data_IF_607520161775
#
_entry.id   IF_607520161775
#
_cell.length_a   1.000
_cell.length_b   1.000
_cell.length_c   1.000
_cell.angle_alpha   90.00
_cell.angle_beta   90.00
_cell.angle_gamma   90.00
#
_symmetry.space_group_name_H-M   'P 1'
#
loop_
_entity.id
_entity.type
_entity.pdbx_description
1 polymer ?
#
# COMPACT_ATOMS: atom_id res chain seq x y z
N UNK A 1 -16.32 2.18 11.29
CA UNK A 1 -16.01 3.02 10.41
C UNK A 1 -17.14 2.38 9.55
N UNK A 2 -17.56 3.44 8.47
CA UNK A 2 -19.02 3.23 7.74
C UNK A 2 -18.80 3.03 6.65
N UNK A 3 -17.62 2.71 6.33
CA UNK A 3 -17.04 2.63 4.14
C UNK A 3 -17.64 3.71 3.13
N UNK A 4 -17.22 3.27 2.38
CA UNK A 4 -17.81 4.26 1.39
C UNK A 4 -19.29 4.29 1.26
N UNK A 5 -20.17 2.91 1.34
CA UNK A 5 -21.70 3.27 1.03
C UNK A 5 -22.05 3.47 2.44
N UNK A 6 -21.07 4.02 3.55
CA UNK A 6 -22.05 4.06 5.23
C UNK A 6 -22.20 5.89 5.26
N UNK A 7 -22.12 7.06 4.50
CA UNK A 7 -21.69 8.28 4.23
C UNK A 7 -22.18 8.96 3.63
N UNK A 8 -22.21 10.21 3.83
CA UNK A 8 -22.69 10.88 2.05
C UNK A 8 -21.94 12.39 3.12
N UNK A 9 -21.88 13.67 1.82
CA UNK A 9 -20.87 14.61 1.65
C UNK A 9 -21.55 15.40 2.86
N UNK A 10 -22.75 15.32 3.46
CA UNK A 10 -23.66 16.24 4.28
C UNK A 10 -23.55 15.34 5.87
N UNK A 11 -22.90 14.33 5.82
CA UNK A 11 -22.96 13.43 7.14
C UNK A 11 -21.48 13.76 7.44
N UNK A 12 -20.55 14.09 6.55
CA UNK A 12 -19.16 14.43 6.41
C UNK A 12 -19.25 15.50 7.20
N UNK A 13 -19.97 16.60 6.45
CA UNK A 13 -20.14 18.13 6.65
C UNK A 13 -20.19 18.85 8.50
N UNK A 14 -21.45 17.48 8.63
CA UNK A 14 -21.89 17.69 10.44
C UNK A 14 -20.78 17.02 10.98
N UNK A 15 -20.36 15.84 10.97
CA UNK A 15 -19.22 15.51 11.95
C UNK A 15 -18.22 16.56 12.02
N UNK A 16 -17.51 16.99 10.63
CA UNK A 16 -16.16 18.14 10.80
C UNK A 16 -16.82 19.43 11.41
N UNK A 17 -18.12 19.84 11.79
CA UNK A 17 -18.41 21.29 12.02
C UNK A 17 -18.34 22.14 10.86
N UNK A 18 -18.25 21.62 9.55
CA UNK A 18 -18.90 22.62 8.69
C UNK A 18 -19.66 22.74 7.57
N UNK A 19 -20.06 23.66 6.95
CA UNK A 19 -21.14 23.76 6.22
C UNK A 19 -21.09 22.48 5.17
N UNK A 20 -22.20 22.24 4.13
CA UNK A 20 -22.31 21.09 3.39
C UNK A 20 -21.74 21.92 2.05
N UNK A 21 -22.14 22.99 2.05
CA UNK A 21 -22.07 24.17 0.36
C UNK A 21 -20.41 23.86 0.51
N UNK A 22 -19.71 24.39 1.81
CA UNK A 22 -18.32 24.19 2.26
C UNK A 22 -17.21 22.68 1.30
N UNK A 23 -17.92 21.69 1.54
CA UNK A 23 -17.54 20.63 1.06
C UNK A 23 -17.56 20.10 0.26
N UNK A 24 -18.86 20.53 -0.32
CA UNK A 24 -18.74 20.39 -1.63
C UNK A 24 -17.90 21.03 -2.81
N UNK A 25 -17.79 22.30 -2.00
CA UNK A 25 -16.84 23.33 -2.78
C UNK A 25 -15.10 22.53 -3.50
N UNK A 26 -14.84 21.97 -2.36
CA UNK A 26 -13.97 21.34 -2.70
C UNK A 26 -14.01 19.95 -3.19
N UNK A 27 -15.26 19.10 -2.41
CA UNK A 27 -15.08 17.95 -3.23
C UNK A 27 -16.85 17.73 -4.15
N UNK A 28 -16.78 17.79 -4.68
CA UNK A 28 -18.45 18.26 -6.03
C UNK A 28 -19.04 16.90 -5.67
N UNK A 29 -18.26 15.86 -5.84
CA UNK A 29 -18.84 14.85 -5.29
C UNK A 29 -18.33 13.85 -4.58
N UNK A 30 -18.97 13.05 -3.99
CA UNK A 30 -18.66 11.75 -3.34
C UNK A 30 -17.08 11.00 -3.49
N UNK A 31 -17.91 10.69 -4.85
CA UNK A 31 -16.18 10.10 -5.44
C UNK A 31 -15.46 10.72 -5.86
N UNK A 32 -15.20 12.27 -5.82
CA UNK A 32 -14.09 12.75 -5.89
C UNK A 32 -13.31 13.11 -4.68
N UNK A 33 -14.38 13.01 -3.14
CA UNK A 33 -13.81 12.93 -1.99
C UNK A 33 -13.02 11.66 -1.77
N UNK A 34 -13.61 10.46 -2.23
CA UNK A 34 -12.59 8.73 -1.88
C UNK A 34 -11.37 8.96 -2.80
N UNK A 35 -11.43 9.35 -4.09
CA UNK A 35 -10.24 9.47 -4.87
C UNK A 35 -9.43 10.45 -4.35
N UNK A 36 -9.17 11.51 -4.17
CA UNK A 36 -8.73 12.47 -3.34
C UNK A 36 -7.80 11.90 -1.72
N UNK A 37 -8.78 11.11 -1.10
CA UNK A 37 -7.82 10.35 0.07
C UNK A 37 -7.34 9.37 -0.10
N UNK A 38 -7.65 8.56 -1.37
CA UNK A 38 -6.66 7.44 -1.94
C UNK A 38 -5.39 8.07 -2.63
N UNK A 39 -5.41 9.28 -3.46
CA UNK A 39 -4.31 10.25 -3.37
C UNK A 39 -3.67 10.79 -2.49
N UNK A 40 -3.76 11.17 -1.94
CA UNK A 40 -3.28 11.20 -0.27
C UNK A 40 -2.61 10.18 0.29
N UNK A 41 -3.10 9.15 0.54
CA UNK A 41 -2.74 7.82 0.99
C UNK A 41 -1.41 7.26 0.14
N UNK A 42 -1.40 7.60 -1.22
CA UNK A 42 -0.58 7.03 -2.15
C UNK A 42 0.56 7.99 -2.02
N UNK A 43 0.38 9.21 -2.05
CA UNK A 43 1.65 10.32 -2.10
C UNK A 43 2.23 10.05 -0.52
N UNK A 44 1.48 9.54 0.18
CA UNK A 44 2.38 9.59 1.58
C UNK A 44 2.94 7.49 1.42
N UNK A 45 2.34 7.02 1.59
CA UNK A 45 2.84 5.37 1.66
C UNK A 45 2.93 4.38 0.38
N UNK A 46 2.14 4.85 -0.65
CA UNK A 46 2.24 4.20 -1.75
C UNK A 46 3.80 3.33 -2.51
N UNK A 47 3.17 2.94 -3.41
CA UNK A 47 4.63 2.44 -4.31
C UNK A 47 4.54 3.09 -5.62
N UNK A 48 3.15 3.84 -5.73
CA UNK A 48 2.95 4.30 -7.39
C UNK A 48 2.75 5.97 -6.87
N UNK A 49 2.84 6.90 -7.73
CA UNK A 49 2.35 7.93 -7.94
C UNK A 49 0.91 8.11 -8.46
N UNK A 50 0.30 8.33 -8.37
CA UNK A 50 -1.12 8.54 -8.65
C UNK A 50 -1.83 10.26 -8.50
N UNK A 51 -2.82 10.68 -9.33
CA UNK A 51 -3.43 11.94 -9.41
C UNK A 51 -4.88 11.55 -9.37
N UNK A 52 -5.40 12.51 -8.95
CA UNK A 52 -7.31 12.49 -9.34
C UNK A 52 -7.47 13.30 -10.60
N UNK A 53 -7.70 13.17 -11.64
CA UNK A 53 -7.98 13.52 -12.77
C UNK A 53 -9.93 13.69 -13.21
N UNK A 54 -9.58 14.74 -13.71
CA UNK A 54 -11.49 14.60 -14.58
C UNK A 54 -11.08 14.68 -16.13
N UNK A 55 -11.73 13.64 -16.59
CA UNK A 55 -11.62 13.67 -17.73
C UNK A 55 -12.48 15.21 -18.65
N UNK A 56 -12.59 15.73 -19.41
CA UNK A 56 -13.29 16.23 -19.98
C UNK A 56 -14.27 15.04 -21.06
N UNK A 57 -16.05 15.56 -21.30
CA UNK A 57 -16.96 14.43 -21.93
C UNK A 57 -16.58 15.45 -23.13
N UNK A 58 -17.08 14.75 -24.21
CA UNK A 58 -17.51 15.09 -25.77
C UNK A 58 -18.15 16.46 -26.06
N UNK A 59 -18.99 16.80 -24.85
CA UNK A 59 -19.36 17.99 -24.80
C UNK A 59 -19.09 19.45 -23.50
N UNK A 60 -17.84 18.59 -23.65
CA UNK A 60 -17.19 19.82 -22.41
C UNK A 60 -17.50 19.99 -21.29
N UNK A 61 -18.42 18.79 -20.86
CA UNK A 61 -18.53 18.77 -19.43
C UNK A 61 -17.86 18.26 -18.87
N UNK A 62 -17.25 18.20 -17.29
CA UNK A 62 -16.70 17.48 -16.63
C UNK A 62 -16.78 16.06 -16.42
N UNK A 63 -16.77 15.17 -16.77
CA UNK A 63 -16.52 13.59 -16.83
C UNK A 63 -16.53 13.23 -14.92
N UNK A 64 -16.63 11.94 -14.73
CA UNK A 64 -16.36 11.68 -13.56
C UNK A 64 -14.98 11.08 -13.04
N UNK A 65 -14.19 11.70 -11.57
CA UNK A 65 -13.29 11.53 -11.44
C UNK A 65 -12.60 10.10 -10.77
N UNK A 66 -11.21 10.28 -12.05
CA UNK A 66 -10.87 9.28 -11.88
C UNK A 66 -8.87 8.86 -11.53
N UNK A 67 -8.49 7.94 -10.88
CA UNK A 67 -7.52 8.04 -10.30
C UNK A 67 -6.22 7.60 -11.61
N UNK A 68 -4.77 8.16 -12.31
CA UNK A 68 -4.43 8.45 -13.12
C UNK A 68 -2.97 7.93 -12.24
N UNK A 69 -2.63 6.31 -12.78
CA UNK A 69 -1.11 6.44 -12.62
C UNK A 69 0.19 7.21 -13.40
N UNK A 70 1.05 7.88 -12.76
CA UNK A 70 2.01 8.20 -13.30
C UNK A 70 3.72 7.75 -13.05
N UNK A 71 3.27 6.42 -12.13
CA UNK A 71 4.97 6.11 -12.16
C UNK A 71 4.44 5.42 -10.99
N UNK A 72 5.80 4.27 -10.92
CA UNK A 72 6.41 3.64 -9.75
C UNK A 72 7.41 4.59 -9.00
N UNK A 73 6.64 4.62 -7.52
CA UNK A 73 8.02 5.91 -6.39
C UNK A 73 9.45 4.93 -6.21
N UNK A 74 9.16 3.53 -6.42
CA UNK A 74 10.41 2.49 -6.21
C UNK A 74 11.05 2.13 -7.49
N UNK A 75 12.24 1.80 -6.94
CA UNK A 75 13.63 1.61 -8.12
C UNK A 75 14.07 0.02 -8.07
N UNK A 76 13.89 0.25 -6.90
CA UNK A 76 14.99 -1.19 -6.02
C UNK A 76 14.09 -1.98 -5.18
N UNK A 77 14.25 -3.42 -5.26
CA UNK A 77 13.32 -4.59 -4.58
C UNK A 77 13.68 -3.98 -3.12
N UNK A 78 14.72 -3.61 -2.31
CA UNK A 78 15.27 -2.86 -1.46
C UNK A 78 14.08 -1.76 -0.58
N UNK A 79 14.01 -0.43 -1.84
CA UNK A 79 13.17 -0.03 -1.87
C UNK A 79 11.50 -0.34 -1.66
N UNK A 80 11.33 -0.95 -2.33
CA UNK A 80 9.57 -1.92 -2.07
C UNK A 80 9.64 -2.13 -1.00
N UNK A 81 10.51 -2.92 -0.08
CA UNK A 81 10.49 -3.87 1.62
C UNK A 81 10.15 -2.50 2.25
N UNK A 82 11.30 -1.68 2.02
CA UNK A 82 11.03 -0.29 2.95
C UNK A 82 9.91 0.73 3.05
N UNK A 83 9.43 0.54 1.53
CA UNK A 83 7.84 0.98 1.52
C UNK A 83 6.78 0.56 2.47
N UNK A 84 6.87 -0.71 2.31
CA UNK A 84 5.63 -2.06 3.11
C UNK A 84 6.28 -1.33 4.34
N UNK A 85 6.91 -1.18 4.89
CA UNK A 85 7.85 -1.74 6.23
C UNK A 85 7.51 0.17 6.87
N UNK A 86 7.41 0.89 5.92
CA UNK A 86 6.70 2.43 6.70
C UNK A 86 5.55 2.69 6.77
N UNK A 87 4.91 1.64 5.73
CA UNK A 87 3.16 1.31 5.61
C UNK A 87 3.25 0.50 6.74
N UNK A 88 3.93 -0.63 7.56
CA UNK A 88 3.24 -1.24 8.40
C UNK A 88 3.73 -0.41 9.83
N UNK A 89 4.91 0.30 9.92
CA UNK A 89 5.26 1.42 10.89
C UNK A 89 4.56 2.35 10.61
N UNK A 90 3.40 3.11 9.97
CA UNK A 90 2.16 3.57 10.22
C UNK A 90 1.16 3.14 10.89
N UNK A 91 0.77 1.69 10.65
CA UNK A 91 -0.07 1.11 11.54
C UNK A 91 -0.62 1.40 12.54
N UNK A 92 0.21 2.19 13.87
CA UNK A 92 -0.57 2.49 14.90
C UNK A 92 -1.45 3.63 14.99
N UNK A 93 -1.49 4.19 13.59
CA UNK A 93 -2.21 4.89 13.17
C UNK A 93 -3.57 4.37 12.48
N UNK A 94 -4.48 3.86 13.36
CA UNK A 94 -5.63 2.96 13.20
C UNK A 94 -6.12 3.73 11.91
N UNK A 95 -6.50 5.14 12.10
CA UNK A 95 -7.03 5.72 10.73
C UNK A 95 -6.79 5.26 9.25
N UNK A 96 -5.59 5.61 9.16
CA UNK A 96 -4.59 4.85 7.92
C UNK A 96 -4.68 3.71 7.45
N UNK A 97 -4.80 2.61 8.45
CA UNK A 97 -4.40 1.20 8.09
C UNK A 97 -5.98 0.70 7.93
N UNK A 98 -6.77 1.15 8.68
CA UNK A 98 -8.70 1.03 8.48
C UNK A 98 -8.93 1.72 6.99
N UNK A 99 -8.53 3.03 6.33
CA UNK A 99 -8.78 3.05 5.30
C UNK A 99 -8.67 2.27 4.41
N UNK A 100 -6.78 1.70 4.37
CA UNK A 100 -6.01 1.23 3.45
C UNK A 100 -6.81 -0.64 2.74
N UNK A 101 -7.49 -1.15 4.69
CA UNK A 101 -8.31 -2.07 4.41
C UNK A 101 -9.42 -2.11 3.77
N UNK A 102 -10.33 -0.93 4.16
CA UNK A 102 -11.76 -0.43 3.91
C UNK A 102 -11.68 -0.31 2.14
N UNK A 103 -10.77 0.70 1.78
CA UNK A 103 -10.74 0.53 0.54
C UNK A 103 -10.16 -0.42 -0.80
N UNK A 104 -9.30 -1.50 -0.21
CA UNK A 104 -8.56 -2.53 -0.69
C UNK A 104 -9.95 -3.92 -0.76
N UNK A 105 -10.93 -3.71 0.45
CA UNK A 105 -12.48 -5.15 0.27
C UNK A 105 -13.54 -3.83 -0.45
N UNK A 106 -13.88 -2.42 -0.65
CA UNK A 106 -14.67 -2.28 -0.80
C UNK A 106 -14.38 -2.39 -2.52
N UNK A 107 -13.49 -1.78 -2.60
CA UNK A 107 -12.79 -1.71 -4.76
C UNK A 107 -13.03 -3.10 -5.26
N UNK A 108 -13.57 -3.92 -4.33
CA UNK A 108 -13.92 -5.56 -5.17
C UNK A 108 -15.08 -5.50 -5.82
N UNK A 109 -15.83 -4.50 -5.79
CA UNK A 109 -17.01 -4.20 -5.96
C UNK A 109 -16.88 -3.12 -7.28
N UNK A 110 -17.17 -3.45 -7.94
CA UNK A 110 -16.82 -2.88 -9.53
C UNK A 110 -18.08 -1.26 -9.67
N UNK A 111 -19.02 -1.01 -8.65
CA UNK A 111 -19.65 0.47 -8.96
C UNK A 111 -18.71 1.33 -6.99
N UNK A 112 -17.77 0.58 -7.04
CA UNK A 112 -16.38 1.59 -6.03
C UNK A 112 -16.08 2.76 -7.04
N UNK A 113 -15.98 3.94 -6.51
CA UNK A 113 -15.13 4.97 -7.17
C UNK A 113 -13.76 4.55 -7.49
N UNK A 114 -12.91 3.50 -6.58
CA UNK A 114 -11.36 3.15 -7.00
C UNK A 114 -11.18 1.63 -7.57
N UNK A 115 -12.68 1.28 -8.02
CA UNK A 115 -12.39 -0.22 -8.26
C UNK A 115 -11.43 -0.19 -9.63
N UNK A 116 -11.54 0.74 -10.51
CA UNK A 116 -10.48 0.51 -11.98
C UNK A 116 -9.10 0.24 -11.41
N UNK A 117 -8.94 1.73 -10.31
CA UNK A 117 -7.45 2.30 -9.86
C UNK A 117 -7.34 0.73 -9.06
N UNK A 118 -7.66 0.19 -8.29
CA UNK A 118 -7.55 -1.45 -7.59
C UNK A 118 -7.34 -2.70 -7.96
N UNK A 119 -7.98 -2.82 -9.39
CA UNK A 119 -8.16 -3.84 -9.91
C UNK A 119 -6.70 -3.77 -10.81
N UNK A 120 -6.59 -2.63 -11.31
CA UNK A 120 -5.00 -2.50 -12.19
C UNK A 120 -3.61 -2.40 -11.40
N UNK A 121 -4.09 -1.94 -10.13
CA UNK A 121 -2.69 -1.52 -9.16
C UNK A 121 -2.49 -3.31 -8.96
N UNK A 122 -2.45 -4.26 -8.66
CA UNK A 122 -2.57 -5.39 -8.48
C UNK A 122 -1.46 -5.97 -9.38
N UNK A 123 -2.16 -6.07 -10.89
CA UNK A 123 -1.06 -6.02 -12.19
C UNK A 123 -0.25 -5.04 -12.28
N UNK A 124 -0.15 -3.64 -12.26
CA UNK A 124 1.29 -2.94 -12.18
C UNK A 124 2.21 -3.47 -11.06
N UNK A 125 1.66 -3.63 -9.81
CA UNK A 125 2.48 -4.19 -8.49
C UNK A 125 3.28 -5.59 -9.15
N UNK A 126 3.01 -6.36 -9.52
CA UNK A 126 2.92 -7.41 -10.21
C UNK A 126 4.04 -7.48 -11.01
N UNK A 127 4.06 -6.58 -12.19
CA UNK A 127 4.50 -6.42 -13.28
C UNK A 127 5.96 -5.76 -12.52
N UNK A 128 5.96 -4.90 -11.87
CA UNK A 128 6.88 -3.92 -11.34
C UNK A 128 8.04 -5.05 -9.95
N UNK A 129 7.29 -5.53 -9.62
CA UNK A 129 8.21 -6.42 -8.72
C UNK A 129 9.19 -7.63 -9.66
N UNK A 130 8.22 -8.44 -10.67
CA UNK A 130 8.97 -8.89 -12.26
C UNK A 130 10.23 -8.30 -12.46
N UNK A 131 10.64 -6.73 -12.50
CA UNK A 131 11.13 -6.18 -13.03
C UNK A 131 12.51 -6.20 -12.50
N UNK A 132 11.85 -5.69 -10.97
CA UNK A 132 12.91 -5.37 -9.72
C UNK A 132 13.44 -6.87 -9.76
N UNK A 133 12.99 -7.56 -9.51
CA UNK A 133 13.68 -9.45 -9.12
C UNK A 133 14.66 -9.67 -9.97
N UNK A 134 14.33 -9.38 -11.70
CA UNK A 134 14.97 -9.43 -12.66
C UNK A 134 16.50 -8.68 -12.39
N UNK A 135 16.46 -7.72 -11.72
CA UNK A 135 17.37 -6.65 -11.47
C UNK A 135 18.33 -6.83 -10.09
N UNK A 136 17.86 -7.94 -9.21
CA UNK A 136 18.76 -8.20 -8.32
C UNK A 136 19.76 -8.76 -8.48
N UNK A 137 20.81 -8.44 -7.63
CA UNK A 137 22.23 -8.85 -8.16
C UNK A 137 22.55 -10.60 -8.01
N UNK A 138 21.75 -11.02 -7.46
CA UNK A 138 21.17 -13.27 -7.38
C UNK A 138 20.42 -13.40 -7.99
N UNK A 139 19.94 -12.51 -9.04
CA UNK A 139 18.82 -13.45 -10.04
C UNK A 139 19.03 -14.92 -10.90
N UNK A 140 19.03 -15.75 -10.58
CA UNK A 140 18.72 -16.40 -11.67
C UNK A 140 17.71 -16.72 -12.50
N UNK A 141 17.78 -16.88 -13.68
CA UNK A 141 16.56 -16.98 -14.33
C UNK A 141 15.96 -18.80 -14.51
N UNK A 142 16.96 -19.25 -13.95
CA UNK A 142 16.46 -20.69 -14.34
C UNK A 142 15.63 -21.51 -12.78
N UNK A 143 15.64 -20.59 -11.40
CA UNK A 143 14.98 -20.66 -10.88
C UNK A 143 14.59 -19.44 -10.18
N UNK A 144 13.50 -18.18 -10.64
CA UNK A 144 12.94 -17.22 -10.56
C UNK A 144 12.21 -17.11 -9.01
N UNK A 145 12.37 -16.06 -8.26
CA UNK A 145 11.90 -15.82 -7.30
C UNK A 145 10.08 -15.89 -7.50
N UNK A 146 9.42 -16.15 -6.77
CA UNK A 146 7.80 -15.73 -6.52
C UNK A 146 7.38 -14.77 -6.18
N UNK A 147 7.67 -13.65 -6.84
CA UNK A 147 7.02 -12.21 -6.15
C UNK A 147 5.61 -11.93 -6.14
N UNK A 148 5.08 -12.61 -6.57
CA UNK A 148 3.42 -13.01 -6.29
C UNK A 148 3.34 -12.69 -5.01
N UNK A 149 3.54 -14.06 -4.21
CA UNK A 149 3.34 -14.10 -2.44
C UNK A 149 4.20 -13.12 -1.79
N UNK A 150 4.91 -12.41 -2.12
CA UNK A 150 4.97 -10.80 -1.48
C UNK A 150 3.65 -10.07 -1.53
N UNK A 151 3.68 -10.14 -2.28
CA UNK A 151 1.46 -8.99 -2.66
C UNK A 151 1.01 -9.82 -1.62
N UNK A 152 0.31 -11.18 -2.27
CA UNK A 152 -0.32 -12.09 -1.29
C UNK A 152 -0.03 -11.66 0.14
N UNK A 153 1.23 -12.24 0.75
CA UNK A 153 1.45 -11.96 1.70
C UNK A 153 0.84 -10.76 2.66
N UNK A 154 1.36 -9.61 2.17
CA UNK A 154 0.95 -8.52 2.50
C UNK A 154 -0.47 -8.09 2.37
N UNK A 155 -1.04 -8.19 1.72
CA UNK A 155 -2.63 -8.23 1.66
C UNK A 155 -3.44 -9.06 2.82
N UNK A 156 -3.09 -10.40 2.38
CA UNK A 156 -3.01 -11.49 3.87
C UNK A 156 -2.95 -11.06 4.85
N UNK A 157 -1.74 -10.76 5.44
CA UNK A 157 -1.61 -10.33 6.84
C UNK A 157 -2.22 -8.90 7.61
N UNK A 158 -2.74 -7.67 6.70
CA UNK A 158 -3.36 -6.82 6.44
C UNK A 158 -4.95 -7.04 6.71
N UNK A 159 -5.81 -7.61 5.75
CA UNK A 159 -6.77 -7.92 5.93
C UNK A 159 -7.23 -8.86 6.61
N UNK A 160 -6.58 -10.03 7.02
CA UNK A 160 -6.80 -10.91 7.68
C UNK A 160 -6.71 -10.79 8.99
N UNK A 161 -5.80 -10.00 9.61
CA UNK A 161 -5.59 -9.83 10.95
C UNK A 161 -6.33 -8.52 11.09
N UNK A 162 -7.62 -8.21 10.64
CA UNK A 162 -8.71 -7.41 11.18
C UNK A 162 -10.25 -8.15 11.26
N UNK A 163 -9.89 -9.52 10.85
CA UNK A 163 -11.07 -10.33 10.86
C UNK A 163 -11.30 -11.17 12.36
N UNK A 164 -10.02 -12.16 13.15
CA UNK A 164 -9.87 -12.32 14.42
C UNK A 164 -10.06 -11.61 15.71
N UNK A 165 -9.98 -10.21 15.37
CA UNK A 165 -9.78 -9.27 16.63
C UNK A 165 -8.34 -8.94 16.83
N UNK A 166 -7.57 -10.33 16.49
CA UNK A 166 -6.31 -9.55 17.07
C UNK A 166 -5.04 -9.20 16.07
N UNK A 167 -5.30 -7.52 16.03
CA UNK A 167 -4.83 -7.31 15.34
C UNK A 167 -2.72 -6.70 15.23
N UNK A 168 -2.52 -7.54 13.76
CA UNK A 168 -1.28 -7.15 14.36
C UNK A 168 -0.63 -5.84 14.53
N UNK A 169 0.26 -5.31 15.53
CA UNK A 169 0.86 -4.23 16.31
C UNK A 169 1.94 -4.30 15.01
N UNK A 170 2.32 -2.88 14.45
CA UNK A 170 3.39 -2.17 13.88
C UNK A 170 4.19 -3.04 14.04
N UNK A 171 4.98 -3.53 14.82
CA UNK A 171 5.73 -4.40 15.51
C UNK A 171 6.13 -5.68 14.47
N UNK A 172 4.98 -6.72 14.89
CA UNK A 172 5.05 -7.30 14.62
C UNK A 172 4.43 -7.52 12.80
N UNK A 173 3.75 -6.67 12.32
CA UNK A 173 3.59 -6.48 11.15
C UNK A 173 4.57 -6.29 10.36
N UNK A 174 5.65 -5.58 11.04
CA UNK A 174 7.48 -5.26 10.45
C UNK A 174 7.97 -6.90 10.73
N UNK A 175 8.16 -7.44 11.18
CA UNK A 175 9.15 -8.48 11.85
C UNK A 175 8.11 -9.91 10.67
N UNK A 176 6.97 -9.72 10.80
CA UNK A 176 6.19 -10.72 9.81
C UNK A 176 6.82 -10.76 8.52
N UNK A 177 6.54 -9.24 7.48
CA UNK A 177 6.74 -8.91 6.30
C UNK A 177 7.80 -9.33 6.26
N UNK A 178 8.90 -8.80 6.91
CA UNK A 178 10.59 -8.35 6.58
C UNK A 178 10.97 -9.76 6.88
N UNK A 179 10.63 -10.43 8.06
CA UNK A 179 11.00 -12.31 7.70
C UNK A 179 10.64 -12.85 6.53
N UNK A 180 9.56 -12.80 5.97
CA UNK A 180 8.97 -13.28 5.32
C UNK A 180 9.60 -13.05 3.64
N UNK A 181 9.66 -11.95 3.70
CA UNK A 181 10.31 -11.13 1.97
C UNK A 181 12.15 -11.36 2.23
N UNK A 182 12.51 -11.38 3.18
CA UNK A 182 13.77 -12.01 3.22
C UNK A 182 14.33 -12.69 2.91
N UNK A 183 13.22 -13.98 3.14
CA UNK A 183 13.70 -15.61 2.65
C UNK A 183 13.06 -15.97 1.40
N UNK A 184 11.63 -15.48 1.10
CA UNK A 184 11.15 -15.43 -0.10
C UNK A 184 12.50 -14.62 -1.43
N UNK A 185 12.87 -13.58 -1.38
CA UNK A 185 13.59 -13.08 -2.18
C UNK A 185 15.45 -13.89 -1.91
N UNK A 186 15.67 -14.51 -1.08
CA UNK A 186 16.63 -15.35 -1.08
C UNK A 186 18.01 -14.29 -0.77
N UNK A 187 17.85 -13.30 -0.09
CA UNK A 187 18.74 -12.19 0.48
C UNK A 187 19.95 -12.75 0.89
N UNK A 188 21.05 -12.24 -0.04
CA UNK A 188 22.30 -12.21 1.03
C UNK A 188 22.94 -11.71 2.08
N UNK A 189 23.86 -11.91 3.39
CA UNK A 189 24.28 -11.02 4.23
C UNK A 189 24.25 -9.77 3.74
N UNK A 190 25.17 -8.93 2.09
CA UNK A 190 25.56 -8.03 1.50
C UNK A 190 24.20 -7.20 1.37
N UNK A 191 22.88 -7.87 1.11
CA UNK A 191 21.64 -7.46 0.57
C UNK A 191 20.59 -7.37 1.61
N UNK A 192 20.85 -7.55 2.84
CA UNK A 192 20.42 -7.49 4.09
C UNK A 192 21.07 -6.31 4.74
N UNK A 193 22.62 -5.93 4.49
CA UNK A 193 22.85 -4.83 4.89
C UNK A 193 22.36 -3.45 4.60
N UNK A 194 22.50 -3.44 3.04
CA UNK A 194 22.38 -2.11 1.99
C UNK A 194 20.51 -2.02 2.50
N UNK A 195 19.69 -3.07 2.89
CA UNK A 195 18.35 -2.58 3.33
C UNK A 195 18.08 -2.05 4.32
N UNK A 196 19.38 -2.37 4.72
CA UNK A 196 19.26 -1.90 7.20
C UNK A 196 19.75 -0.29 6.60
N UNK A 197 19.71 -0.05 5.70
CA UNK A 197 19.80 1.53 5.69
C UNK A 197 18.47 2.28 5.12
N UNK A 198 18.11 1.46 4.60
CA UNK A 198 16.52 2.10 3.93
C UNK A 198 15.28 1.73 5.10
N UNK A 199 15.60 1.21 6.34
CA UNK A 199 14.46 0.69 7.29
C UNK A 199 13.79 1.69 8.37
N UNK A 200 12.47 1.82 8.44
CA UNK A 200 12.44 2.77 9.78
C UNK A 200 12.70 2.37 10.98
N UNK A 201 12.90 3.12 11.88
CA UNK A 201 13.40 3.48 13.15
C UNK A 201 12.85 2.29 14.02
N UNK A 202 10.99 2.00 13.97
CA UNK A 202 10.10 1.42 14.75
C UNK A 202 10.59 -0.15 14.41
N UNK A 203 11.42 -0.45 12.92
CA UNK A 203 11.88 -1.88 12.77
C UNK A 203 13.03 -2.06 12.63
N UNK A 204 14.08 -1.03 13.08
CA UNK A 204 15.44 -1.14 13.50
C UNK A 204 15.86 -2.26 14.99
N UNK A 205 14.96 -2.31 15.31
CA UNK A 205 15.23 -3.89 16.83
C UNK A 205 15.00 -4.96 16.05
N UNK A 206 13.69 -5.08 15.58
CA UNK A 206 13.55 -6.20 14.66
C UNK A 206 14.23 -6.50 13.42
N UNK A 207 14.73 -5.73 12.99
CA UNK A 207 15.91 -6.01 11.72
C UNK A 207 17.20 -6.38 12.38
N UNK A 208 17.65 -6.14 13.42
CA UNK A 208 19.09 -6.70 14.05
C UNK A 208 18.82 -7.55 14.72
N UNK A 209 17.49 -8.23 15.06
CA UNK A 209 17.25 -9.37 15.47
C UNK A 209 17.07 -10.66 14.65
N UNK A 210 16.78 -9.99 13.00
CA UNK A 210 16.98 -11.33 12.00
C UNK A 210 18.23 -11.23 11.31
N UNK A 211 18.83 -10.28 11.71
CA UNK A 211 20.43 -10.31 11.00
C UNK A 211 20.97 -11.32 12.00
N UNK A 212 20.59 -11.60 13.24
CA UNK A 212 21.31 -12.63 14.22
C UNK A 212 21.63 -13.71 13.86
N UNK A 213 19.79 -13.91 13.15
CA UNK A 213 19.41 -15.58 13.56
C UNK A 213 20.05 -15.53 11.45
N UNK A 214 19.40 -15.08 10.59
CA UNK A 214 20.57 -15.26 9.37
C UNK A 214 21.94 -15.50 9.86
N UNK A 215 22.61 -14.36 9.96
CA UNK A 215 23.94 -14.90 10.21
C UNK A 215 24.09 -16.42 11.22
N UNK A 216 23.47 -16.66 12.11
CA UNK A 216 23.42 -18.48 12.42
C UNK A 216 22.91 -19.12 11.86
N UNK A 217 22.35 -19.02 11.13
CA UNK A 217 21.83 -20.22 10.09
C UNK A 217 22.64 -20.16 8.84
N UNK A 218 23.41 -20.05 8.53
CA UNK A 218 24.67 -19.65 7.74
C UNK A 218 26.17 -20.36 7.92
N UNK A 219 26.31 -20.43 9.59
CA UNK A 219 27.17 -21.32 10.01
C UNK A 219 26.92 -22.70 10.21
#
# INVERSE_FOLDING_TARGET
>A
MRGYYGFSLRDLAEEIGVSHPTVMYHFPTKDALVLNVIEAFEEAFGIFDVEVVTAETEDGTPGDPMLEERGAKVTTMNEWIAAHLRLAAASDNQVMTDLDRVFTVESVNDSHPAHDHFSYRVDAMLQLLERLAKEMPDYDPENPVDTRRLVERWYGMVILGGWDGERLDSRELIIKYLAFAVRELRYSAEQLLALGSMIPRKAAAPFQQLLVEYSSAQN
#
